data_IF_622683936960
#
_entry.id   IF_622683936960
#
_cell.length_a   1.000
_cell.length_b   1.000
_cell.length_c   1.000
_cell.angle_alpha   90.00
_cell.angle_beta   90.00
_cell.angle_gamma   90.00
#
_symmetry.space_group_name_H-M   'P 1'
#
loop_
_entity.id
_entity.type
_entity.pdbx_description
1 polymer ?
#
# COMPACT_ATOMS: atom_id res chain seq x y z
N UNK A 1 -25.36 -11.53 13.50
CA UNK A 1 -24.75 -12.11 12.23
C UNK A 1 -25.35 -11.56 10.84
N UNK A 2 -26.40 -10.85 11.12
CA UNK A 2 -28.11 -10.67 9.47
C UNK A 2 -27.10 -9.28 8.87
N UNK A 3 -26.23 -8.61 9.54
CA UNK A 3 -25.48 -7.27 8.94
C UNK A 3 -24.66 -7.40 8.24
N UNK A 4 -23.53 -8.19 8.33
CA UNK A 4 -22.09 -8.55 7.46
C UNK A 4 -22.61 -9.22 6.20
N UNK A 5 -23.84 -9.70 6.20
CA UNK A 5 -23.95 -11.01 4.68
C UNK A 5 -24.41 -9.63 3.60
N UNK A 6 -25.15 -8.86 4.23
CA UNK A 6 -26.06 -7.53 3.58
C UNK A 6 -24.81 -6.87 2.76
N UNK A 7 -23.84 -6.58 3.40
CA UNK A 7 -22.64 -5.71 3.27
C UNK A 7 -21.73 -6.23 2.01
N UNK A 8 -21.41 -7.97 1.83
CA UNK A 8 -21.22 -8.65 1.47
C UNK A 8 -21.26 -8.72 -0.09
N UNK A 9 -23.21 -8.90 0.38
CA UNK A 9 -23.67 -8.86 -1.04
C UNK A 9 -23.74 -7.90 -2.18
N UNK A 10 -24.07 -6.81 -1.54
CA UNK A 10 -23.79 -5.55 -2.28
C UNK A 10 -22.02 -5.18 -2.66
N UNK A 11 -21.59 -5.40 -2.40
CA UNK A 11 -20.16 -5.04 -2.80
C UNK A 11 -19.48 -6.38 -3.68
N UNK A 12 -20.25 -7.38 -3.57
CA UNK A 12 -20.60 -8.97 -4.73
C UNK A 12 -21.05 -8.18 -6.31
N UNK A 13 -22.07 -7.58 -5.53
CA UNK A 13 -23.26 -7.19 -7.29
C UNK A 13 -22.54 -5.59 -7.64
N UNK A 14 -22.28 -4.76 -6.89
CA UNK A 14 -21.89 -3.51 -8.03
C UNK A 14 -20.27 -4.60 -8.16
N UNK A 15 -18.93 -4.91 -8.19
CA UNK A 15 -18.43 -5.92 -8.82
C UNK A 15 -18.89 -6.92 -9.95
N UNK A 16 -19.30 -7.69 -9.50
CA UNK A 16 -20.71 -8.30 -10.61
C UNK A 16 -20.68 -8.01 -11.97
N UNK A 17 -21.42 -6.19 -11.40
CA UNK A 17 -22.36 -5.47 -12.67
C UNK A 17 -20.95 -4.76 -13.27
N UNK A 18 -20.24 -3.94 -12.48
CA UNK A 18 -19.11 -3.56 -13.24
C UNK A 18 -17.96 -4.25 -14.32
N UNK A 19 -17.58 -5.81 -13.88
CA UNK A 19 -17.01 -6.67 -14.28
C UNK A 19 -17.55 -7.20 -15.36
N UNK A 20 -19.13 -6.89 -15.16
CA UNK A 20 -19.81 -7.43 -17.11
C UNK A 20 -19.84 -6.59 -17.98
N UNK A 21 -20.24 -5.52 -17.67
CA UNK A 21 -19.68 -3.98 -17.92
C UNK A 21 -18.26 -4.01 -18.67
N UNK A 22 -17.39 -4.49 -18.18
CA UNK A 22 -15.36 -4.74 -18.58
C UNK A 22 -15.13 -6.09 -19.46
N UNK A 23 -16.52 -6.48 -20.12
CA UNK A 23 -16.74 -7.90 -20.65
C UNK A 23 -16.50 -9.10 -20.15
N UNK A 24 -16.66 -9.16 -18.91
CA UNK A 24 -16.73 -10.35 -17.86
C UNK A 24 -17.49 -10.50 -17.05
N UNK A 25 -17.00 -10.67 -15.97
CA UNK A 25 -18.07 -10.78 -14.28
C UNK A 25 -17.05 -10.26 -13.25
N UNK A 26 -17.48 -11.36 -11.72
CA UNK A 26 -16.59 -11.35 -11.02
C UNK A 26 -15.41 -10.91 -10.77
N UNK A 27 -15.16 -12.29 -11.51
CA UNK A 27 -13.21 -12.23 -11.68
C UNK A 27 -12.59 -11.42 -12.33
N UNK A 28 -13.45 -10.41 -13.61
CA UNK A 28 -13.05 -9.38 -14.31
C UNK A 28 -12.83 -8.46 -13.20
N UNK A 29 -13.26 -8.44 -12.46
CA UNK A 29 -13.41 -7.09 -11.26
C UNK A 29 -12.20 -7.34 -10.53
N UNK A 30 -12.18 -8.52 -9.97
CA UNK A 30 -10.91 -8.50 -9.17
C UNK A 30 -9.91 -8.20 -9.79
N UNK A 31 -9.58 -8.63 -10.81
CA UNK A 31 -8.33 -8.85 -12.19
C UNK A 31 -8.11 -7.39 -12.26
N UNK A 32 -8.89 -5.93 -12.54
CA UNK A 32 -8.64 -4.96 -12.55
C UNK A 32 -8.39 -4.41 -11.31
N UNK A 33 -9.06 -5.11 -10.07
CA UNK A 33 -8.64 -4.30 -8.50
C UNK A 33 -6.97 -4.43 -8.84
N UNK A 34 -6.51 -5.38 -9.00
CA UNK A 34 -4.44 -6.08 -9.13
C UNK A 34 -3.85 -5.01 -10.00
N UNK A 35 -4.79 -5.34 -11.31
CA UNK A 35 -3.78 -4.74 -12.71
C UNK A 35 -3.72 -3.14 -11.64
N UNK A 36 -4.53 -2.14 -11.52
CA UNK A 36 -4.97 -0.60 -10.92
C UNK A 36 -3.79 -0.64 -9.81
N UNK A 37 -3.71 -1.93 -8.76
CA UNK A 37 -2.81 -1.53 -7.41
C UNK A 37 -1.26 -1.59 -8.04
N UNK A 38 -1.20 -2.51 -9.25
CA UNK A 38 0.20 -2.70 -9.77
C UNK A 38 0.43 -1.44 -10.70
N UNK A 39 -0.37 -0.49 -11.27
CA UNK A 39 -0.23 0.50 -12.08
C UNK A 39 0.09 1.63 -11.13
N UNK A 40 -0.36 1.76 -9.87
CA UNK A 40 -0.41 2.39 -8.65
C UNK A 40 1.27 2.14 -8.24
N UNK A 41 1.53 0.93 -8.41
CA UNK A 41 3.14 0.81 -7.82
C UNK A 41 2.66 0.27 -6.32
N UNK A 42 1.69 -0.44 -6.42
CA UNK A 42 1.58 -1.65 -5.12
C UNK A 42 2.55 -2.59 -5.38
N UNK A 43 3.63 -2.70 -4.24
CA UNK A 43 4.45 -4.45 -4.33
C UNK A 43 3.96 -5.20 -3.17
N UNK A 44 3.36 -4.59 -2.36
CA UNK A 44 3.13 -5.95 -1.48
C UNK A 44 1.38 -6.03 -1.30
N UNK A 45 0.46 -5.61 -2.42
CA UNK A 45 -0.92 -5.90 -2.03
C UNK A 45 -1.31 -7.43 -3.35
N UNK A 46 -2.62 -8.19 -2.66
CA UNK A 46 -2.93 -8.92 -3.84
C UNK A 46 -4.63 -8.80 -3.01
N UNK A 47 -5.29 -9.00 -3.97
CA UNK A 47 -7.28 -8.70 -3.76
C UNK A 47 -7.27 -10.08 -3.95
N UNK A 48 -8.06 -10.68 -3.61
CA UNK A 48 -9.12 -11.92 -4.01
C UNK A 48 -10.80 -11.66 -4.07
N UNK A 49 -10.90 -10.61 -2.63
CA UNK A 49 -12.64 -10.15 -3.26
C UNK A 49 -12.58 -8.95 -3.06
N UNK A 50 -14.17 -7.76 -3.19
CA UNK A 50 -14.66 -7.01 -3.74
C UNK A 50 -14.79 -6.38 -2.29
N UNK A 51 -14.78 -7.35 -1.25
CA UNK A 51 -15.88 -6.86 0.33
C UNK A 51 -14.96 -6.68 1.78
N UNK A 52 -13.61 -7.31 1.12
CA UNK A 52 -12.35 -7.12 2.52
C UNK A 52 -12.81 -8.21 3.19
N UNK A 53 -13.49 -9.47 3.44
CA UNK A 53 -13.72 -10.93 4.06
C UNK A 53 -12.14 -11.27 3.87
N UNK A 54 -11.50 -11.65 4.85
CA UNK A 54 -10.23 -12.52 5.22
C UNK A 54 -10.42 -13.63 4.04
N UNK A 55 -9.19 -13.59 3.33
CA UNK A 55 -8.68 -15.01 2.44
C UNK A 55 -6.90 -14.74 3.24
N UNK A 56 -6.09 -15.49 2.82
CA UNK A 56 -4.54 -15.87 3.11
C UNK A 56 -4.08 -15.29 1.89
N UNK A 57 -4.66 -15.51 0.83
CA UNK A 57 -4.19 -14.64 -0.44
C UNK A 57 -5.06 -13.15 -0.50
N UNK A 58 -5.80 -12.26 0.71
CA UNK A 58 -6.17 -11.25 0.49
C UNK A 58 -5.32 -10.16 1.44
N UNK A 59 -4.06 -9.66 0.88
CA UNK A 59 -3.05 -8.63 1.57
C UNK A 59 -2.94 -7.30 1.08
N UNK A 60 -2.45 -6.51 1.89
CA UNK A 60 -1.61 -5.39 1.69
C UNK A 60 -0.56 -4.51 2.86
N UNK A 61 -0.34 -3.54 2.57
CA UNK A 61 0.34 -2.71 3.26
C UNK A 61 0.30 -1.20 3.60
N UNK A 62 0.28 -0.89 4.31
CA UNK A 62 0.05 0.49 4.66
C UNK A 62 0.41 1.51 3.58
N UNK A 63 1.90 1.27 2.89
CA UNK A 63 2.25 2.07 2.24
C UNK A 63 1.45 2.22 0.86
N UNK A 64 0.99 0.95 0.48
CA UNK A 64 0.08 0.60 -0.76
C UNK A 64 -1.24 0.91 -0.39
N UNK A 65 -1.73 0.95 1.13
CA UNK A 65 -3.18 1.67 1.04
C UNK A 65 -3.16 3.47 0.98
N UNK A 66 -1.89 3.64 1.25
CA UNK A 66 -1.64 5.19 1.26
C UNK A 66 -1.50 5.80 -0.30
N UNK A 67 -0.68 5.02 -1.06
CA UNK A 67 -0.95 4.72 -2.56
C UNK A 67 -2.35 5.08 -2.99
N UNK A 68 -3.22 4.19 -2.70
CA UNK A 68 -4.62 3.94 -3.09
C UNK A 68 -5.28 4.88 -2.57
N UNK A 69 -5.22 5.14 -1.32
CA UNK A 69 -5.42 6.20 -0.47
C UNK A 69 -5.74 7.76 -1.42
N UNK A 70 -4.49 8.03 -1.82
CA UNK A 70 -3.70 9.39 -2.84
C UNK A 70 -4.75 9.04 -3.79
N UNK A 71 -4.58 7.89 -4.94
CA UNK A 71 -5.04 7.90 -5.99
C UNK A 71 -6.68 7.77 -6.21
N UNK A 72 -7.25 7.54 -4.87
CA UNK A 72 -8.79 7.99 -4.73
C UNK A 72 -9.44 9.09 -4.46
N UNK A 73 -8.68 9.71 -3.68
CA UNK A 73 -8.88 10.98 -3.16
C UNK A 73 -8.65 12.22 -3.71
N UNK A 74 -8.07 11.47 -5.29
CA UNK A 74 -8.34 12.76 -6.62
C UNK A 74 -9.65 12.42 -7.31
N UNK A 75 -10.69 11.77 -6.91
CA UNK A 75 -11.50 11.54 -7.17
C UNK A 75 -12.96 12.55 -6.42
N UNK A 76 -13.37 13.24 -7.58
CA UNK A 76 -14.49 13.96 -6.64
C UNK A 76 -15.59 13.53 -6.34
N UNK A 77 -16.35 12.52 -7.22
CA UNK A 77 -17.17 11.23 -6.27
C UNK A 77 -16.90 10.61 -5.24
N UNK A 78 -15.69 10.33 -4.96
CA UNK A 78 -14.99 9.81 -3.54
C UNK A 78 -14.60 10.39 -2.47
N UNK A 79 -14.32 11.91 -2.95
CA UNK A 79 -14.29 13.00 -2.09
C UNK A 79 -15.94 13.32 -1.56
N UNK A 80 -16.78 13.60 -2.50
CA UNK A 80 -18.35 13.65 -2.29
C UNK A 80 -18.77 12.66 -1.33
N UNK A 81 -18.91 11.33 -1.99
CA UNK A 81 -19.32 10.18 -1.36
C UNK A 81 -18.89 10.33 0.62
N UNK A 82 -17.12 10.59 0.52
CA UNK A 82 -16.48 10.12 1.65
C UNK A 82 -16.74 11.27 2.86
N UNK A 83 -17.35 12.00 2.77
CA UNK A 83 -17.55 13.05 3.47
C UNK A 83 -19.28 13.16 4.11
N UNK A 84 -19.47 12.38 2.82
CA UNK A 84 -21.13 12.51 3.94
C UNK A 84 -21.60 11.55 4.90
N UNK A 85 -21.60 12.57 6.14
CA UNK A 85 -22.50 11.98 6.99
C UNK A 85 -23.23 11.46 7.45
N UNK A 86 -24.14 11.54 6.13
CA UNK A 86 -25.66 10.45 6.18
C UNK A 86 -26.12 10.23 4.57
N UNK A 87 -26.66 9.66 4.10
CA UNK A 87 -27.16 9.66 2.69
C UNK A 87 -28.31 8.60 3.19
N UNK A 88 -30.06 9.27 2.85
CA UNK A 88 -31.17 8.81 2.80
C UNK A 88 -31.61 7.90 1.35
N UNK A 89 -32.04 7.12 0.95
CA UNK A 89 -32.46 6.21 0.13
C UNK A 89 -34.28 6.30 0.02
N UNK A 90 -34.64 6.74 -0.70
CA UNK A 90 -36.28 6.96 -0.55
C UNK A 90 -36.64 5.81 -0.73
N UNK A 91 -37.72 5.27 -0.39
CA UNK A 91 -39.23 4.08 -0.65
C UNK A 91 -38.68 3.90 -2.26
N UNK A 92 -38.55 2.34 -2.67
CA UNK A 92 -38.75 2.07 -4.22
C UNK A 92 -39.40 1.01 -3.95
N UNK A 93 -39.87 0.67 -5.40
CA UNK A 93 -40.60 -0.67 -5.40
C UNK A 93 -40.75 -2.25 -4.98
N UNK A 94 -39.54 -2.32 -4.35
CA UNK A 94 -39.07 -3.36 -3.98
C UNK A 94 -39.09 -3.22 -2.57
N UNK A 95 -38.80 -1.69 -1.52
CA UNK A 95 -38.83 -1.50 -0.22
C UNK A 95 -39.62 -0.36 -0.11
N UNK A 96 -40.55 -0.33 0.38
CA UNK A 96 -41.55 0.39 0.68
C UNK A 96 -41.28 1.54 2.03
N UNK A 97 -39.44 1.31 2.86
CA UNK A 97 -39.11 2.04 3.92
C UNK A 97 -37.89 2.84 3.26
N UNK A 98 -38.48 3.89 3.74
CA UNK A 98 -36.85 4.69 3.78
C UNK A 98 -35.76 4.54 4.40
N UNK A 99 -34.71 4.58 4.03
CA UNK A 99 -33.28 3.95 4.38
C UNK A 99 -32.30 4.98 4.46
N UNK A 100 -31.79 5.38 5.84
CA UNK A 100 -30.99 5.94 6.02
C UNK A 100 -29.94 5.54 6.26
N UNK A 101 -28.55 6.01 6.19
CA UNK A 101 -27.34 5.40 6.30
C UNK A 101 -26.15 6.43 6.76
N UNK A 102 -25.63 6.04 7.51
CA UNK A 102 -24.65 7.07 8.26
C UNK A 102 -22.86 6.37 8.28
N UNK A 103 -22.32 7.19 8.35
CA UNK A 103 -20.82 7.30 8.48
C UNK A 103 -20.42 6.84 9.41
N UNK A 104 -19.01 5.64 8.93
CA UNK A 104 -18.81 5.05 10.19
C UNK A 104 -17.39 5.43 10.50
N UNK A 105 -16.80 6.50 9.80
CA UNK A 105 -15.77 7.39 10.16
C UNK A 105 -15.63 7.98 11.17
N UNK A 106 -15.29 8.01 12.58
CA UNK A 106 -15.76 8.74 13.07
C UNK A 106 -14.98 10.19 13.67
N UNK A 107 -13.76 10.02 12.84
CA UNK A 107 -13.01 11.74 12.64
C UNK A 107 -13.55 12.49 11.86
N UNK A 108 -14.91 12.50 11.07
CA UNK A 108 -16.33 13.53 10.44
C UNK A 108 -17.18 13.37 11.30
N UNK A 109 -17.26 13.10 12.37
CA UNK A 109 -18.52 13.74 13.49
C UNK A 109 -18.02 14.91 14.40
N UNK A 110 -18.53 16.07 14.25
CA UNK A 110 -18.42 17.14 15.38
C UNK A 110 -18.29 16.68 16.55
N UNK A 111 -19.74 15.63 16.85
CA UNK A 111 -19.73 15.21 18.32
C UNK A 111 -19.17 14.39 19.14
N UNK A 112 -18.23 13.79 18.11
CA UNK A 112 -17.57 12.59 18.43
C UNK A 112 -15.94 12.65 19.04
N UNK A 113 -15.65 12.20 20.67
CA UNK A 113 -14.44 12.63 20.99
C UNK A 113 -12.85 12.24 19.84
N UNK A 114 -13.59 11.43 18.73
CA UNK A 114 -12.31 11.42 17.46
C UNK A 114 -12.25 12.35 16.34
N UNK A 115 -13.05 13.13 16.25
CA UNK A 115 -13.32 14.44 15.59
C UNK A 115 -12.05 15.33 15.42
N UNK A 116 -11.70 15.37 14.29
CA UNK A 116 -10.94 15.86 13.63
C UNK A 116 -10.97 16.91 12.75
N UNK A 117 -10.79 18.19 12.91
CA UNK A 117 -11.25 19.63 11.77
C UNK A 117 -10.70 19.31 10.23
N UNK A 118 -9.78 18.59 10.38
CA UNK A 118 -9.26 18.48 8.48
C UNK A 118 -9.39 17.13 8.23
N UNK A 119 -10.39 16.64 8.46
CA UNK A 119 -10.66 15.06 8.17
C UNK A 119 -11.67 15.53 6.89
N UNK A 120 -11.36 14.72 6.01
CA UNK A 120 -12.22 14.72 4.73
C UNK A 120 -12.65 13.25 4.24
N UNK A 121 -12.67 12.78 5.64
CA UNK A 121 -13.21 10.69 5.53
C UNK A 121 -12.11 9.83 5.14
N UNK A 122 -12.75 8.49 4.56
CA UNK A 122 -11.94 7.68 4.26
C UNK A 122 -12.90 6.39 4.50
N UNK A 123 -11.83 5.14 4.78
CA UNK A 123 -12.34 3.53 5.24
C UNK A 123 -12.63 3.36 6.30
N UNK A 124 -13.47 2.83 7.42
CA UNK A 124 -12.76 2.04 8.43
C UNK A 124 -13.03 -0.02 7.77
N UNK A 125 -11.92 -0.88 8.51
CA UNK A 125 -12.35 -2.02 8.73
C UNK A 125 -11.87 -2.86 9.77
N UNK A 126 -12.69 -3.71 9.70
CA UNK A 126 -12.29 -4.77 10.89
C UNK A 126 -12.67 -6.52 10.71
N UNK A 127 -11.43 -7.35 10.32
CA UNK A 127 -11.63 -8.41 10.74
C UNK A 127 -10.91 -9.14 11.70
N UNK A 128 -11.37 -10.23 12.05
CA UNK A 128 -10.64 -10.82 13.43
C UNK A 128 -9.16 -10.95 13.31
N UNK A 129 -8.95 -11.27 12.24
CA UNK A 129 -7.15 -11.62 11.80
C UNK A 129 -6.74 -9.66 11.49
N UNK A 130 -7.50 -9.29 10.66
CA UNK A 130 -6.86 -7.75 10.51
C UNK A 130 -7.04 -7.07 11.51
N UNK A 131 -7.56 -7.19 12.57
CA UNK A 131 -8.33 -6.41 13.54
C UNK A 131 -8.93 -4.84 12.98
N UNK A 132 -8.50 -3.87 13.91
CA UNK A 132 -9.17 -2.84 13.42
C UNK A 132 -7.77 -1.86 12.12
N UNK A 133 -8.69 -1.35 10.85
CA UNK A 133 -7.73 -0.73 10.16
C UNK A 133 -8.48 0.36 9.86
N UNK A 134 -7.73 1.23 9.86
CA UNK A 134 -8.21 2.57 9.22
C UNK A 134 -7.28 3.61 7.69
N UNK A 135 -8.36 3.98 6.90
CA UNK A 135 -7.45 4.47 6.04
C UNK A 135 -8.23 6.37 6.24
N UNK A 136 -7.39 7.17 6.41
CA UNK A 136 -8.14 8.48 6.61
C UNK A 136 -7.17 9.87 5.46
N UNK A 137 -7.96 10.22 4.64
CA UNK A 137 -7.51 11.46 4.37
C UNK A 137 -8.43 13.02 5.25
N UNK A 138 -7.01 13.63 5.19
CA UNK A 138 -7.20 15.05 5.57
C UNK A 138 -6.98 15.68 5.01
N UNK A 139 -7.02 17.17 4.84
CA UNK A 139 -6.25 18.00 3.87
C UNK A 139 -7.03 19.79 5.09
N UNK A 140 -5.75 20.71 5.38
CA UNK A 140 -6.00 21.41 6.09
C UNK A 140 -5.77 22.68 5.34
N UNK A 141 -6.28 23.30 3.99
CA UNK A 141 -6.20 24.23 3.38
C UNK A 141 -4.22 24.21 1.84
N UNK A 142 -3.25 23.84 3.02
CA UNK A 142 -2.24 23.74 2.46
C UNK A 142 -1.86 22.49 1.83
N UNK A 143 -1.70 21.45 2.71
CA UNK A 143 -1.38 20.10 2.62
C UNK A 143 -2.50 18.58 2.67
N UNK A 144 -2.74 18.21 1.47
CA UNK A 144 -3.46 16.79 1.49
C UNK A 144 -2.48 15.40 1.81
N UNK A 145 -3.20 15.07 3.11
CA UNK A 145 -2.20 13.66 3.54
C UNK A 145 -3.32 13.00 3.82
N UNK A 146 -2.86 11.36 3.29
CA UNK A 146 -3.57 10.03 3.15
C UNK A 146 -2.88 9.31 4.80
N UNK A 147 -3.53 9.31 5.89
CA UNK A 147 -3.16 8.12 7.14
C UNK A 147 -3.53 6.86 7.06
N UNK A 148 -2.76 5.93 6.95
CA UNK A 148 -3.09 4.54 7.08
C UNK A 148 -2.68 3.68 8.34
N UNK A 149 -3.56 3.46 9.23
CA UNK A 149 -3.42 1.89 10.66
C UNK A 149 -3.74 0.74 10.39
N UNK A 150 -3.00 -0.23 9.88
CA UNK A 150 -3.74 -1.79 9.59
C UNK A 150 -3.50 -2.25 11.17
N UNK A 151 -3.93 -2.98 11.53
CA UNK A 151 -3.81 -4.06 12.65
C UNK A 151 -3.93 -3.57 13.97
N UNK A 152 -4.66 -2.52 14.34
CA UNK A 152 -4.74 -1.88 15.54
C UNK A 152 -6.44 -2.45 16.43
N UNK A 153 -6.15 -1.46 17.75
CA UNK A 153 -7.15 -1.96 18.49
C UNK A 153 -8.19 -0.80 18.58
N UNK A 154 -9.36 -1.12 18.15
CA UNK A 154 -10.68 -0.25 18.49
C UNK A 154 -10.52 1.08 17.97
N UNK A 155 -10.99 2.29 19.45
CA UNK A 155 -10.26 3.86 19.54
C UNK A 155 -8.75 3.82 18.90
N UNK A 156 -7.94 2.93 19.41
CA UNK A 156 -6.45 3.65 19.68
C UNK A 156 -6.20 3.85 17.76
N UNK A 157 -6.54 3.32 16.49
CA UNK A 157 -6.50 3.82 15.24
C UNK A 157 -7.08 5.31 14.93
N UNK A 158 -7.94 5.61 15.78
CA UNK A 158 -7.99 7.26 15.26
C UNK A 158 -7.06 8.19 16.19
N UNK A 159 -6.83 7.67 17.53
CA UNK A 159 -5.40 8.34 17.89
C UNK A 159 -4.35 8.45 17.67
N UNK A 160 -3.70 7.19 16.80
CA UNK A 160 -2.62 6.91 16.00
C UNK A 160 -2.86 7.73 14.78
N UNK A 161 -4.02 7.73 13.80
CA UNK A 161 -4.21 8.86 12.77
C UNK A 161 -4.25 10.15 13.19
N UNK A 162 -4.36 10.89 14.27
CA UNK A 162 -4.24 11.98 14.85
C UNK A 162 -3.03 12.29 15.17
N UNK A 163 -2.25 11.29 15.33
CA UNK A 163 -0.78 11.70 16.07
C UNK A 163 -0.03 11.87 14.90
N UNK A 164 -0.44 11.34 13.60
CA UNK A 164 0.45 11.19 12.48
C UNK A 164 0.13 12.64 11.36
N UNK A 165 -0.61 12.62 11.69
CA UNK A 165 -1.62 13.79 10.83
C UNK A 165 -0.79 15.30 12.01
N UNK A 166 -0.88 15.27 12.99
CA UNK A 166 -0.97 16.27 13.99
C UNK A 166 1.08 16.71 13.58
N UNK A 167 1.74 15.46 13.78
CA UNK A 167 3.15 15.33 13.63
C UNK A 167 3.50 15.70 11.64
N UNK A 168 3.01 15.42 10.87
CA UNK A 168 2.94 15.65 9.55
C UNK A 168 2.93 17.50 8.99
N UNK A 169 1.71 17.58 9.52
CA UNK A 169 1.47 19.28 9.38
C UNK A 169 2.43 20.23 10.08
N UNK A 170 3.01 19.54 11.59
CA UNK A 170 3.53 20.31 12.62
C UNK A 170 4.99 20.28 11.51
N UNK A 171 5.61 19.00 11.27
CA UNK A 171 6.92 18.97 10.78
C UNK A 171 7.50 19.20 9.27
N UNK A 172 6.15 19.11 8.34
CA UNK A 172 7.10 19.10 6.88
C UNK A 172 5.82 20.76 6.30
N UNK A 173 6.48 20.61 5.18
CA UNK A 173 5.68 22.10 4.05
C UNK A 173 5.53 21.11 2.86
N UNK A 174 4.65 21.59 1.98
CA UNK A 174 4.46 22.24 0.55
C UNK A 174 5.99 22.94 0.03
N UNK A 175 6.58 23.00 -1.00
CA UNK A 175 7.40 23.44 -1.31
C UNK A 175 7.04 23.58 -3.08
N UNK A 176 6.23 24.81 -3.43
CA UNK A 176 6.25 24.79 -4.96
C UNK A 176 7.24 24.52 -5.88
N UNK A 177 7.34 24.01 -6.70
CA UNK A 177 8.62 23.88 -7.77
C UNK A 177 8.25 25.09 -8.95
N UNK A 178 7.34 26.02 -8.83
CA UNK A 178 7.17 27.39 -9.99
C UNK A 178 7.81 28.06 -9.51
N UNK A 179 8.48 28.39 -8.53
CA UNK A 179 9.60 28.91 -8.06
C UNK A 179 10.91 28.71 -8.25
N UNK A 180 11.15 27.75 -8.62
CA UNK A 180 12.48 27.04 -8.04
C UNK A 180 13.57 26.81 -9.12
N UNK A 181 14.43 26.70 -8.83
CA UNK A 181 15.08 26.93 -10.85
C UNK A 181 15.14 25.33 -10.91
N UNK A 182 14.74 25.25 -12.33
CA UNK A 182 14.51 24.36 -13.23
C UNK A 182 15.72 22.92 -12.83
N UNK A 183 15.96 21.53 -12.96
CA UNK A 183 16.47 21.06 -13.19
C UNK A 183 18.05 20.83 -14.20
N UNK A 184 18.78 20.35 -14.35
CA UNK A 184 20.02 20.28 -15.72
C UNK A 184 18.49 19.43 -16.53
N UNK A 185 18.49 19.95 -17.75
CA UNK A 185 17.87 19.28 -19.01
C UNK A 185 16.15 19.02 -18.76
N UNK A 186 15.64 20.05 -17.65
CA UNK A 186 14.17 19.95 -17.86
C UNK A 186 13.80 21.24 -18.62
N UNK A 187 12.92 21.50 -19.05
CA UNK A 187 12.26 22.44 -20.12
C UNK A 187 10.99 23.45 -18.92
N UNK A 188 10.19 22.49 -18.71
CA UNK A 188 9.04 22.49 -17.65
C UNK A 188 8.78 21.33 -17.07
N UNK A 189 7.55 21.82 -15.96
CA UNK A 189 6.77 21.08 -15.69
C UNK A 189 5.53 20.68 -16.64
N UNK A 190 5.08 19.22 -16.55
CA UNK A 190 4.07 19.23 -16.96
C UNK A 190 2.79 19.80 -16.24
N UNK A 191 2.98 19.55 -15.02
CA UNK A 191 1.87 20.80 -13.65
C UNK A 191 2.12 21.88 -13.24
N UNK A 192 1.75 22.81 -13.06
CA UNK A 192 2.10 24.40 -12.50
C UNK A 192 2.01 24.21 -11.70
N UNK A 193 1.17 23.40 -10.98
CA UNK A 193 1.30 23.31 -9.52
C UNK A 193 2.17 22.61 -8.76
N UNK A 194 2.53 21.49 -9.42
CA UNK A 194 3.83 21.26 -9.04
C UNK A 194 4.41 20.85 -7.84
N UNK A 195 4.48 20.15 -6.53
CA UNK A 195 5.67 20.27 -5.85
C UNK A 195 6.08 19.44 -4.96
N UNK A 196 6.68 19.30 -3.99
CA UNK A 196 7.31 18.88 -3.35
C UNK A 196 7.50 18.75 -1.80
N UNK A 197 7.08 17.76 -0.84
CA UNK A 197 7.21 18.11 0.31
C UNK A 197 8.44 17.35 1.21
N UNK A 198 8.62 18.62 1.71
CA UNK A 198 9.95 18.71 2.88
C UNK A 198 9.90 19.34 4.21
N UNK A 199 10.67 18.26 4.94
CA UNK A 199 10.95 19.04 6.36
C UNK A 199 11.01 20.20 6.65
N UNK A 200 10.18 21.02 7.45
CA UNK A 200 10.42 22.48 7.68
C UNK A 200 11.87 22.93 8.12
N UNK A 201 12.38 22.17 8.44
CA UNK A 201 13.84 22.17 9.01
C UNK A 201 15.00 21.95 7.39
N UNK A 202 14.64 21.75 6.20
CA UNK A 202 15.21 21.76 5.48
C UNK A 202 14.88 22.86 4.09
N UNK A 203 15.96 23.06 3.11
CA UNK A 203 15.23 23.72 2.10
C UNK A 203 15.89 22.93 0.93
N UNK A 204 14.98 24.08 -0.46
CA UNK A 204 14.93 22.88 -1.42
C UNK A 204 16.70 23.32 -2.13
N UNK A 205 16.78 23.53 -1.72
CA UNK A 205 18.87 23.17 -2.09
C UNK A 205 19.31 22.35 -1.75
N UNK A 206 18.91 21.53 -0.83
CA UNK A 206 19.21 20.15 -0.35
C UNK A 206 18.63 19.23 -0.86
N UNK A 207 17.99 19.28 -1.85
CA UNK A 207 16.97 18.31 -2.25
C UNK A 207 17.89 17.99 -3.88
N UNK A 208 18.27 16.73 -4.14
CA UNK A 208 18.89 16.05 -5.08
C UNK A 208 17.45 16.18 -6.26
N UNK A 209 17.74 16.09 -7.31
CA UNK A 209 16.76 15.77 -8.56
C UNK A 209 17.70 15.33 -9.64
N UNK A 210 16.55 13.86 -9.87
CA UNK A 210 17.37 13.11 -11.13
C UNK A 210 16.07 13.25 -12.39
N UNK A 211 16.46 13.33 -13.06
CA UNK A 211 15.68 13.25 -14.89
C UNK A 211 16.02 12.03 -15.07
N UNK A 212 14.57 11.39 -15.51
CA UNK A 212 14.61 9.99 -16.31
C UNK A 212 14.17 10.51 -17.47
N UNK A 213 14.08 10.03 -18.80
CA UNK A 213 13.64 10.13 -19.95
C UNK A 213 12.37 9.36 -19.97
N UNK A 214 11.02 9.18 -20.35
CA UNK A 214 10.08 8.04 -20.62
C UNK A 214 10.58 7.53 -22.09
N UNK A 215 10.34 6.45 -21.91
CA UNK A 215 10.72 5.85 -22.99
C UNK A 215 9.79 5.42 -23.92
N UNK A 216 8.82 5.72 -24.02
CA UNK A 216 7.60 5.41 -25.37
C UNK A 216 7.41 7.06 -25.73
N UNK A 217 7.87 8.33 -25.17
CA UNK A 217 7.31 9.63 -25.31
C UNK A 217 8.47 10.63 -25.58
N UNK A 218 9.13 10.83 -26.66
CA UNK A 218 10.02 11.84 -26.95
C UNK A 218 10.09 13.38 -26.43
N UNK A 219 11.02 13.51 -25.78
CA UNK A 219 10.95 14.74 -25.12
C UNK A 219 9.93 15.07 -24.09
N UNK A 220 9.62 13.74 -23.40
CA UNK A 220 9.20 13.68 -22.18
C UNK A 220 9.88 12.89 -20.76
N UNK A 221 9.62 13.24 -19.76
CA UNK A 221 10.02 12.40 -18.76
C UNK A 221 9.87 12.68 -17.34
N UNK A 222 10.24 11.82 -16.44
CA UNK A 222 9.56 12.13 -15.02
C UNK A 222 10.95 12.30 -14.17
N UNK A 223 10.97 13.30 -13.51
CA UNK A 223 11.58 14.47 -12.54
C UNK A 223 11.42 13.46 -10.61
N UNK A 224 12.84 13.34 -10.87
CA UNK A 224 12.47 12.27 -8.81
C UNK A 224 13.10 13.23 -7.79
N UNK A 225 12.53 13.77 -6.99
CA UNK A 225 13.14 14.80 -5.83
C UNK A 225 13.51 13.95 -5.01
N UNK A 226 14.88 13.97 -4.73
CA UNK A 226 15.35 13.28 -3.22
C UNK A 226 15.71 14.17 -1.87
N UNK A 227 15.46 14.00 -0.99
CA UNK A 227 16.47 14.46 0.22
C UNK A 227 16.90 13.32 1.17
N UNK A 228 18.21 13.54 1.10
CA UNK A 228 18.97 12.56 2.51
C UNK A 228 18.10 10.94 2.11
N UNK A 229 18.51 10.76 0.79
CA UNK A 229 18.50 9.66 -0.15
C UNK A 229 16.82 8.70 -0.13
N UNK A 230 15.48 10.02 0.46
CA UNK A 230 14.58 9.90 0.50
C UNK A 230 13.93 9.92 -0.71
N UNK A 231 13.03 9.74 -1.77
CA UNK A 231 12.31 10.48 -2.34
C UNK A 231 11.07 11.24 -1.57
N UNK A 232 10.84 12.76 -2.10
CA UNK A 232 10.23 13.48 -1.85
C UNK A 232 9.18 14.14 -2.33
N UNK A 233 9.04 14.03 -3.83
CA UNK A 233 8.23 13.77 -4.49
C UNK A 233 8.69 13.68 -6.32
N UNK A 234 7.88 13.75 -7.37
CA UNK A 234 8.12 12.99 -8.35
C UNK A 234 7.04 13.99 -9.67
N UNK A 235 7.64 14.37 -10.26
CA UNK A 235 6.76 15.48 -11.25
C UNK A 235 7.12 15.07 -12.92
N UNK A 236 5.76 15.21 -13.40
CA UNK A 236 6.39 15.08 -15.29
C UNK A 236 7.01 15.96 -15.68
N UNK A 237 7.64 16.18 -16.81
CA UNK A 237 8.65 17.37 -17.22
C UNK A 237 8.80 17.46 -18.82
N UNK A 238 8.84 18.14 -19.30
CA UNK A 238 9.18 17.98 -20.80
C UNK A 238 10.83 18.03 -20.30
N UNK A 239 11.54 17.50 -21.15
CA UNK A 239 13.01 17.49 -21.41
C UNK A 239 13.90 17.80 -22.35
N UNK A 240 15.14 18.36 -22.58
CA UNK A 240 15.66 18.51 -23.70
C UNK A 240 16.46 17.35 -24.51
N UNK A 241 15.89 17.13 -25.25
CA UNK A 241 17.20 15.87 -26.45
C UNK A 241 18.39 16.08 -25.64
N UNK A 242 18.74 14.73 -25.66
CA UNK A 242 20.21 15.13 -25.13
C UNK A 242 20.65 14.27 -26.58
N UNK A 243 21.41 14.94 -27.58
CA UNK A 243 22.00 14.54 -28.95
C UNK A 243 22.46 13.42 -28.69
N UNK A 244 22.76 12.55 -27.52
CA UNK A 244 23.72 11.30 -27.77
C UNK A 244 22.88 10.04 -28.12
N UNK A 245 21.74 10.30 -28.06
CA UNK A 245 20.79 8.97 -28.93
C UNK A 245 20.73 9.06 -30.13
N UNK A 246 21.29 10.16 -30.86
CA UNK A 246 20.62 9.93 -32.56
C UNK A 246 21.97 9.07 -33.00
N UNK A 247 23.25 9.45 -32.36
CA UNK A 247 24.28 8.89 -33.05
C UNK A 247 24.87 7.53 -32.99
N UNK A 248 23.92 6.92 -32.41
CA UNK A 248 23.67 5.23 -32.28
C UNK A 248 23.68 4.44 -33.43
N UNK A 249 22.31 5.14 -34.32
CA UNK A 249 22.20 4.50 -35.79
C UNK A 249 22.78 4.62 -36.95
N UNK A 250 23.50 5.86 -36.93
CA UNK A 250 24.46 5.56 -38.13
C UNK A 250 26.08 4.75 -38.44
N UNK A 251 26.67 4.35 -38.00
CA UNK A 251 28.13 3.70 -37.94
C UNK A 251 28.64 2.52 -37.34
N UNK A 252 27.83 1.35 -38.56
CA UNK A 252 28.65 0.07 -38.66
C UNK A 252 29.84 0.21 -39.17
N UNK A 253 30.98 0.39 -38.55
CA UNK A 253 32.30 -0.20 -39.11
C UNK A 253 32.59 -0.51 -37.91
N UNK A 254 33.64 -1.74 -37.97
CA UNK A 254 34.61 -2.75 -37.07
C UNK A 254 35.83 -1.55 -36.66
N UNK A 255 35.56 -1.84 -35.19
CA UNK A 255 37.30 -1.91 -34.48
C UNK A 255 37.10 -2.70 -33.35
N UNK A 256 37.71 -3.98 -33.26
CA UNK A 256 37.92 -4.74 -32.28
C UNK A 256 39.32 -3.91 -31.47
N UNK A 257 38.97 -3.76 -30.37
CA UNK A 257 39.61 -3.90 -29.38
C UNK A 257 39.41 -2.54 -28.13
N UNK A 258 38.43 -3.03 -27.12
CA UNK A 258 38.53 -2.18 -25.53
C UNK A 258 36.96 -2.50 -24.74
N UNK A 259 36.97 -4.05 -24.97
CA UNK A 259 35.75 -4.85 -24.57
C UNK A 259 35.92 -5.56 -23.05
N UNK A 260 37.20 -5.67 -22.62
CA UNK A 260 37.84 -6.96 -22.17
C UNK A 260 37.24 -6.44 -20.54
N UNK A 261 37.17 -5.25 -20.12
CA UNK A 261 37.26 -4.45 -18.56
C UNK A 261 35.85 -4.75 -17.90
N UNK A 262 35.09 -4.27 -18.91
CA UNK A 262 33.99 -4.11 -18.14
C UNK A 262 32.75 -6.13 -18.07
N UNK A 263 33.02 -6.61 -18.76
CA UNK A 263 32.50 -7.89 -18.92
C UNK A 263 33.07 -8.22 -17.66
N UNK A 264 34.22 -8.33 -17.16
CA UNK A 264 34.64 -8.85 -15.68
C UNK A 264 34.61 -8.30 -14.66
N UNK A 265 33.75 -7.09 -14.75
CA UNK A 265 33.13 -6.63 -13.49
C UNK A 265 31.95 -7.17 -13.60
N UNK A 266 31.00 -7.11 -14.66
CA UNK A 266 29.39 -7.47 -14.34
C UNK A 266 29.81 -9.31 -13.92
N UNK A 267 30.60 -10.37 -14.48
CA UNK A 267 30.52 -11.85 -14.50
C UNK A 267 30.80 -11.68 -12.86
N UNK A 268 31.96 -10.55 -12.33
CA UNK A 268 32.49 -10.85 -10.56
C UNK A 268 31.01 -10.68 -9.60
N UNK A 269 30.47 -9.33 -10.03
CA UNK A 269 29.05 -9.26 -9.33
C UNK A 269 28.01 -10.04 -9.92
N UNK A 270 27.76 -10.88 -10.58
CA UNK A 270 26.83 -11.96 -10.69
C UNK A 270 27.37 -13.42 -10.16
N UNK A 271 28.31 -13.35 -9.89
CA UNK A 271 29.20 -14.96 -8.83
C UNK A 271 28.79 -14.01 -7.50
N UNK A 272 29.01 -12.99 -7.11
CA UNK A 272 28.77 -12.31 -5.57
C UNK A 272 27.20 -12.34 -5.36
N UNK A 273 26.38 -12.13 -5.79
CA UNK A 273 24.73 -11.96 -6.03
C UNK A 273 24.52 -13.86 -5.95
N UNK A 274 25.31 -14.45 -6.69
CA UNK A 274 24.69 -15.47 -6.49
C UNK A 274 25.43 -16.44 -5.47
N UNK A 275 26.67 -16.08 -4.37
CA UNK A 275 26.74 -16.62 -3.79
C UNK A 275 26.16 -16.19 -2.44
N UNK A 276 25.64 -14.84 -2.45
CA UNK A 276 24.92 -14.39 -1.24
C UNK A 276 23.26 -14.74 -1.11
N UNK A 277 22.91 -15.79 -2.50
CA UNK A 277 21.65 -16.31 -2.21
C UNK A 277 21.59 -17.06 -1.82
N UNK A 278 22.93 -18.13 -2.24
CA UNK A 278 23.11 -19.27 -1.66
C UNK A 278 23.31 -19.27 -0.10
N UNK A 279 24.12 -18.37 0.23
CA UNK A 279 24.22 -18.12 1.67
C UNK A 279 22.71 -18.03 2.48
N UNK A 280 22.15 -16.87 2.43
CA UNK A 280 21.03 -16.80 2.27
C UNK A 280 19.65 -18.12 2.61
N UNK A 281 19.55 -18.57 1.41
CA UNK A 281 18.58 -20.05 1.15
C UNK A 281 19.49 -21.37 2.52
N UNK A 282 20.60 -21.26 2.67
CA UNK A 282 21.01 -22.01 3.25
C UNK A 282 20.82 -21.45 4.81
N UNK A 283 20.75 -20.28 5.58
CA UNK A 283 20.36 -19.63 6.51
C UNK A 283 19.06 -20.36 6.50
N UNK A 284 17.76 -19.91 5.93
CA UNK A 284 16.83 -20.38 5.81
C UNK A 284 16.34 -21.79 5.89
N UNK A 285 17.70 -22.42 5.73
CA UNK A 285 16.93 -24.26 5.42
C UNK A 285 16.94 -24.46 7.14
N UNK A 286 18.61 -24.26 7.67
CA UNK A 286 18.77 -24.01 8.37
C UNK A 286 18.09 -24.08 10.21
N UNK A 287 16.78 -22.82 9.82
CA UNK A 287 15.75 -21.68 10.62
C UNK A 287 14.88 -22.86 10.44
N UNK A 288 14.46 -23.23 9.26
CA UNK A 288 13.26 -24.04 8.88
C UNK A 288 13.64 -25.58 9.50
N UNK A 289 14.67 -26.22 9.33
CA UNK A 289 15.39 -27.36 10.64
C UNK A 289 15.37 -27.04 11.65
N UNK A 290 15.56 -26.24 12.54
CA UNK A 290 15.83 -25.70 13.50
C UNK A 290 14.33 -25.95 14.08
N UNK A 291 13.51 -25.31 13.71
CA UNK A 291 11.49 -24.98 14.17
C UNK A 291 11.40 -26.28 13.71
N UNK A 292 11.56 -27.08 13.04
CA UNK A 292 10.29 -28.75 12.38
C UNK A 292 11.40 -29.92 13.96
N UNK A 293 13.16 -29.64 14.37
CA UNK A 293 13.05 -30.31 15.04
C UNK A 293 12.34 -29.61 16.60
N UNK A 294 11.93 -28.70 16.51
CA UNK A 294 11.48 -27.95 17.76
C UNK A 294 10.13 -28.83 17.93
N UNK A 295 9.76 -28.55 17.10
CA UNK A 295 8.18 -29.07 16.84
C UNK A 295 8.42 -30.58 17.13
N UNK A 296 9.09 -31.32 16.56
CA UNK A 296 9.38 -32.70 17.05
C UNK A 296 9.02 -32.90 18.56
N UNK A 297 10.26 -32.20 19.45
CA UNK A 297 10.67 -32.47 20.52
C UNK A 297 9.57 -32.01 20.83
N UNK A 298 8.22 -31.34 20.74
CA UNK A 298 7.35 -30.36 21.59
C UNK A 298 6.44 -31.44 21.63
N UNK A 299 5.42 -32.39 19.94
CA UNK A 299 4.76 -33.87 19.99
C UNK A 299 5.68 -34.69 21.08
N UNK A 300 6.56 -35.16 20.92
CA UNK A 300 7.27 -36.11 21.53
C UNK A 300 7.04 -35.86 23.41
N UNK A 301 7.08 -34.58 23.67
CA UNK A 301 6.82 -34.63 24.97
C UNK A 301 5.10 -34.15 25.59
N UNK A 302 4.53 -33.96 24.20
CA UNK A 302 3.04 -34.18 24.17
C UNK A 302 2.81 -35.62 24.20
N UNK A 303 2.83 -36.48 24.07
CA UNK A 303 2.88 -38.03 23.97
C UNK A 303 3.44 -39.05 25.18
N UNK A 304 4.49 -38.32 25.29
CA UNK A 304 4.55 -38.65 26.68
C UNK A 304 4.09 -38.02 28.35
N UNK A 305 3.24 -36.89 28.27
CA UNK A 305 2.39 -36.64 29.10
C UNK A 305 0.87 -37.38 28.64
N UNK A 306 0.64 -37.73 27.93
CA UNK A 306 -0.62 -38.69 27.55
C UNK A 306 -0.43 -40.33 27.98
N UNK A 307 0.73 -40.51 27.61
CA UNK A 307 1.19 -41.52 28.58
C UNK A 307 0.92 -41.90 30.11
N UNK A 308 1.76 -40.84 30.69
CA UNK A 308 1.72 -40.74 32.17
C UNK A 308 0.35 -40.76 32.62
N UNK A 309 -0.37 -39.80 32.20
CA UNK A 309 -1.81 -39.25 32.10
C UNK A 309 -2.85 -40.49 32.45
N UNK A 310 -2.56 -41.77 31.45
CA UNK A 310 -3.23 -42.89 31.25
C UNK A 310 -2.65 -44.13 32.38
N UNK A 311 -1.22 -44.14 32.28
CA UNK A 311 -0.82 -45.16 33.36
C UNK A 311 -1.81 -44.83 34.83
N UNK A 312 -1.34 -43.46 35.81
CA UNK A 312 -1.84 -42.59 36.31
C UNK A 312 -3.21 -43.43 36.69
N UNK A 313 -4.45 -43.23 35.88
CA UNK A 313 -5.78 -43.44 35.81
C UNK A 313 -6.14 -45.04 36.25
N UNK A 314 -5.13 -45.26 35.56
CA UNK A 314 -5.41 -47.25 35.66
C UNK A 314 -4.77 -47.36 36.73
N UNK A 315 -4.20 -46.98 37.51
CA UNK A 315 -3.61 -47.20 39.32
C UNK A 315 -4.50 -46.80 39.97
N UNK A 316 -5.13 -45.66 39.81
CA UNK A 316 -6.01 -44.94 40.79
C UNK A 316 -7.86 -45.72 40.84
N UNK A 317 -8.10 -46.32 39.34
CA UNK A 317 -9.03 -47.47 39.52
C UNK A 317 -8.68 -48.44 40.01
N UNK A 318 -7.28 -49.08 39.92
CA UNK A 318 -7.11 -50.67 40.97
C UNK A 318 -7.33 -50.65 42.40
N UNK A 319 -6.72 -49.06 42.87
CA UNK A 319 -6.86 -48.97 44.08
C UNK A 319 -8.02 -48.52 45.02
N UNK A 320 -9.38 -47.92 44.01
CA UNK A 320 -10.98 -48.11 44.00
C UNK A 320 -11.54 -49.24 44.10
N UNK A 321 -10.78 -50.80 44.04
CA UNK A 321 -11.49 -52.08 43.85
C UNK A 321 -10.92 -52.97 44.89
N UNK A 322 -9.67 -52.00 45.87
CA UNK A 322 -9.88 -53.16 47.50
C UNK A 322 -10.26 -52.16 48.18
#
# INVERSE_FOLDING_TARGET
>A
MPFCWHRQMRSYAVAESVGKKMGGGYDTFIQAMNDESEKLGCTGSHWTNANGLHDEQHYTTAHDMARIGAAVYQKEAFQTISQSLSHTIPATNLVNEERTFQQKHKMLWPQNDNYYEYCKGGKTGYTDQARTTLVTMADNGDMQLVAVVLYDFGTDAYIDTRAMFDYAYSNFSKISLKDQKLPEGVKSYEDEDAYIVLPKSAQFSDVKAEVKEDSNKDGSGTVTFTYKGQEVGSVKAAIEKTEESSAAVLGKKKDKTTSTVVTGISKFMKIVIGVVIAVVILLIIIVVLANYRKQIRRRRRKKGKRRNAKSGNVKRKKKRRR
#
